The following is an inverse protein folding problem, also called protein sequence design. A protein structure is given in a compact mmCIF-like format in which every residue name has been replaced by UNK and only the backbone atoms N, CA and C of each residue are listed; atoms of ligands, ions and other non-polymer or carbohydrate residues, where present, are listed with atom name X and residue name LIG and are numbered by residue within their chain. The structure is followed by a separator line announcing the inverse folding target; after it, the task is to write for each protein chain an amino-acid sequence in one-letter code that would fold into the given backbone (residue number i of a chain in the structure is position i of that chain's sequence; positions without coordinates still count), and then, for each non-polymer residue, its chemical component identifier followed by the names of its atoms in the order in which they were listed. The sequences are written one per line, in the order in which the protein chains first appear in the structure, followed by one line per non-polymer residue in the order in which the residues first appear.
data_IF_268627868267
#
_entry.id   IF_268627868267
#
_cell.length_a   1.000
_cell.length_b   1.000
_cell.length_c   1.000
_cell.angle_alpha   90.00
_cell.angle_beta   90.00
_cell.angle_gamma   90.00
#
_symmetry.space_group_name_H-M   'P 1'
#
loop_
_entity.id
_entity.type
_entity.pdbx_description
1 polymer ?
#
# COMPACT_ATOMS: atom_id res chain seq x y z
N UNK A 1 -1.60 -3.38 -3.10
CA UNK A 1 -1.43 -2.98 -4.70
C UNK A 1 -2.52 -2.12 -4.90
N UNK A 2 -3.55 -2.94 -5.16
CA UNK A 2 -5.22 -2.21 -5.79
C UNK A 2 -5.27 -0.57 -5.70
N UNK A 3 -5.01 0.45 -4.34
CA UNK A 3 -5.08 1.51 -4.01
C UNK A 3 -3.84 2.36 -5.00
N UNK A 4 -2.61 1.66 -5.12
CA UNK A 4 -1.12 2.10 -5.48
C UNK A 4 -1.59 2.27 -7.23
N UNK A 5 -3.02 1.17 -8.04
CA UNK A 5 -3.49 1.66 -9.09
C UNK A 5 -4.50 2.32 -9.46
N UNK A 6 -5.41 2.47 -8.26
CA UNK A 6 -6.58 3.42 -8.56
C UNK A 6 -5.95 4.67 -8.34
N UNK A 7 -5.66 5.15 -7.78
CA UNK A 7 -5.18 7.05 -7.64
C UNK A 7 -4.67 7.27 -8.53
N UNK A 8 -3.99 6.68 -9.20
CA UNK A 8 -3.32 6.75 -10.84
C UNK A 8 -4.25 6.90 -11.92
N UNK A 9 -5.03 6.27 -12.16
CA UNK A 9 -6.41 5.61 -12.60
C UNK A 9 -7.21 7.00 -12.41
N UNK A 10 -8.01 7.22 -11.20
CA UNK A 10 -8.54 8.20 -10.78
C UNK A 10 -7.85 9.80 -11.74
N UNK A 11 -6.56 9.87 -11.14
CA UNK A 11 -5.76 10.99 -11.89
C UNK A 11 -5.64 11.27 -13.31
N UNK A 12 -5.80 10.50 -13.72
CA UNK A 12 -4.97 10.30 -15.48
C UNK A 12 -6.47 10.30 -16.37
N UNK A 13 -7.68 8.99 -15.73
CA UNK A 13 -8.64 9.18 -16.19
C UNK A 13 -10.08 9.41 -15.51
N UNK A 14 -9.37 10.74 -15.06
CA UNK A 14 -10.80 11.81 -14.64
C UNK A 14 -12.21 11.57 -14.64
N UNK A 15 -12.54 11.17 -16.24
CA UNK A 15 -13.76 10.95 -16.58
C UNK A 15 -14.82 9.63 -16.66
N UNK A 16 -13.85 8.51 -16.11
CA UNK A 16 -14.41 7.41 -16.16
C UNK A 16 -14.95 6.98 -14.29
N UNK A 17 -13.99 7.86 -13.92
CA UNK A 17 -14.47 7.60 -11.98
C UNK A 17 -15.34 8.83 -11.43
N UNK A 18 -16.27 8.54 -10.81
CA UNK A 18 -17.17 9.02 -10.00
C UNK A 18 -17.00 9.28 -8.36
N UNK A 19 -16.29 8.75 -8.02
CA UNK A 19 -15.97 8.19 -6.42
C UNK A 19 -15.15 7.43 -6.37
N UNK A 20 -13.85 7.31 -5.83
CA UNK A 20 -12.94 7.15 -5.51
C UNK A 20 -12.94 6.29 -3.99
N UNK A 21 -12.54 5.13 -3.29
CA UNK A 21 -12.34 4.59 -2.25
C UNK A 21 -11.03 3.91 -1.96
N UNK A 22 -10.80 4.28 -1.51
CA UNK A 22 -9.12 3.96 -1.14
C UNK A 22 -9.12 3.65 0.13
N UNK A 23 -8.74 2.23 0.83
CA UNK A 23 -8.24 1.47 1.91
C UNK A 23 -6.89 1.09 2.05
N UNK A 24 -6.16 1.49 3.16
CA UNK A 24 -4.58 1.54 3.72
C UNK A 24 -3.66 1.73 2.31
N UNK A 25 -3.87 2.55 1.65
CA UNK A 25 -3.02 2.84 0.32
C UNK A 25 -2.60 4.41 0.25
N UNK A 26 -1.28 4.40 0.24
CA UNK A 26 -0.62 5.70 0.12
C UNK A 26 -1.05 6.38 -0.87
N UNK A 27 -1.37 7.46 -1.44
CA UNK A 27 -1.23 8.67 -2.14
C UNK A 27 -0.41 8.74 -3.15
N UNK A 28 0.44 8.39 -4.55
CA UNK A 28 2.21 8.40 -4.62
C UNK A 28 2.61 9.37 -4.54
N UNK A 29 2.24 10.89 -4.72
CA UNK A 29 2.94 12.04 -3.79
C UNK A 29 3.04 12.45 -2.40
N UNK A 30 2.13 11.59 -1.88
CA UNK A 30 2.52 11.76 0.01
C UNK A 30 3.05 10.43 0.21
N UNK A 31 3.12 9.30 -0.56
CA UNK A 31 4.33 8.39 -0.43
C UNK A 31 5.79 8.63 -0.61
N UNK A 32 5.65 9.43 -1.64
CA UNK A 32 7.07 10.02 -2.47
C UNK A 32 7.54 11.24 -1.23
N UNK A 33 6.61 11.88 -0.85
CA UNK A 33 7.02 13.12 0.31
C UNK A 33 7.73 12.38 1.35
N UNK A 34 6.67 11.40 1.82
CA UNK A 34 7.10 10.78 3.04
C UNK A 34 8.68 9.89 3.26
N UNK A 35 8.84 9.45 2.02
CA UNK A 35 10.23 8.96 1.79
C UNK A 35 11.46 9.89 2.24
N UNK A 36 11.00 10.80 1.06
CA UNK A 36 12.18 12.29 1.59
C UNK A 36 11.79 12.48 3.40
N UNK A 37 10.64 12.70 3.95
CA UNK A 37 11.02 13.16 5.00
C UNK A 37 10.96 12.55 6.47
N UNK A 38 10.26 11.08 6.20
CA UNK A 38 10.19 10.55 7.66
C UNK A 38 11.29 9.36 6.98
N UNK A 39 12.26 9.33 8.36
CA UNK A 39 12.97 7.65 8.06
C UNK A 39 12.56 6.83 8.88
N UNK A 40 11.34 6.77 9.32
CA UNK A 40 10.28 5.78 9.93
C UNK A 40 9.35 4.75 8.47
N UNK A 41 9.37 6.09 7.62
CA UNK A 41 8.55 5.46 6.56
C UNK A 41 9.33 4.61 5.39
N UNK A 42 10.65 5.28 5.39
CA UNK A 42 11.61 4.48 5.02
C UNK A 42 12.01 3.29 5.36
N UNK A 43 12.22 3.29 6.63
CA UNK A 43 12.23 2.09 7.64
C UNK A 43 11.25 0.73 7.35
N UNK A 44 9.93 1.54 7.19
CA UNK A 44 8.81 0.36 7.13
C UNK A 44 9.01 -0.36 5.58
N UNK A 45 9.37 0.59 4.56
CA UNK A 45 9.47 0.33 3.03
C UNK A 45 10.73 -0.24 2.97
N UNK A 46 11.60 -1.09 3.60
CA UNK A 46 12.21 -1.61 3.33
C UNK A 46 12.18 -2.86 2.47
N UNK A 47 11.16 -3.26 3.33
CA UNK A 47 10.72 -4.50 2.23
C UNK A 47 11.10 -4.88 0.94
N UNK A 48 10.39 -3.26 0.35
CA UNK A 48 10.48 -3.02 -0.99
C UNK A 48 11.43 -3.30 -1.92
N UNK A 49 13.26 -3.51 -1.27
CA UNK A 49 14.09 -3.19 -1.70
C UNK A 49 14.66 -5.31 -1.50
N UNK A 50 13.84 -5.86 -0.64
CA UNK A 50 14.00 -7.20 -0.49
C UNK A 50 12.90 -7.71 -1.75
N UNK A 51 12.23 -7.32 -2.24
CA UNK A 51 10.91 -7.81 -3.15
C UNK A 51 11.64 -7.11 -4.82
N UNK A 52 12.31 -6.16 -4.72
CA UNK A 52 12.47 -6.20 -6.14
C UNK A 52 14.27 -6.38 -6.67
N UNK A 53 14.54 -7.27 -5.24
CA UNK A 53 15.98 -7.86 -5.70
C UNK A 53 16.03 -8.95 -6.90
N UNK A 54 17.31 -9.32 -7.56
CA UNK A 54 17.05 -10.24 -8.86
C UNK A 54 16.96 -11.45 -8.55
N UNK A 55 17.71 -12.40 -6.70
CA UNK A 55 16.97 -13.28 -6.16
C UNK A 55 15.91 -13.54 -5.22
N UNK A 56 14.44 -12.40 -5.30
CA UNK A 56 13.71 -12.25 -4.09
C UNK A 56 12.63 -13.74 -4.61
N UNK A 57 12.72 -14.16 -6.29
CA UNK A 57 11.62 -15.33 -5.86
C UNK A 57 12.40 -16.21 -5.34
N UNK A 58 13.44 -16.48 -5.87
CA UNK A 58 14.56 -17.40 -5.03
C UNK A 58 14.78 -17.36 -3.68
N UNK A 59 14.48 -16.48 -3.00
CA UNK A 59 14.89 -16.25 -1.41
C UNK A 59 13.63 -16.46 -0.84
N UNK A 60 12.27 -16.28 -1.55
CA UNK A 60 10.83 -16.71 -1.27
C UNK A 60 10.69 -18.19 -1.20
N UNK A 61 10.53 -18.70 -2.08
CA UNK A 61 10.68 -20.19 -1.82
C UNK A 61 11.52 -21.31 -1.05
N UNK A 62 13.01 -20.42 -0.92
CA UNK A 62 13.36 -21.23 -0.02
C UNK A 62 13.52 -21.00 1.23
N UNK A 63 12.63 -19.87 1.67
CA UNK A 63 12.17 -19.19 3.02
C UNK A 63 10.81 -19.54 3.06
N UNK A 64 10.36 -20.22 2.72
CA UNK A 64 8.68 -20.83 2.91
C UNK A 64 7.68 -19.69 2.91
N UNK A 65 8.20 -18.74 2.15
CA UNK A 65 7.40 -17.51 1.51
C UNK A 65 7.47 -16.63 3.19
N UNK A 66 8.05 -16.77 3.93
CA UNK A 66 8.21 -16.38 4.94
C UNK A 66 7.81 -14.60 5.53
N UNK A 67 8.54 -13.46 4.30
CA UNK A 67 8.37 -12.24 4.15
C UNK A 67 7.21 -11.94 3.61
N UNK A 68 6.35 -12.96 2.68
CA UNK A 68 4.83 -12.24 2.63
C UNK A 68 3.50 -12.98 3.66
N UNK A 69 4.03 -14.21 4.36
CA UNK A 69 3.42 -14.73 5.16
C UNK A 69 3.29 -13.25 6.93
N UNK A 70 4.69 -12.70 6.93
CA UNK A 70 4.28 -11.46 8.26
C UNK A 70 3.60 -10.49 7.16
N UNK A 71 3.86 -9.82 6.01
CA UNK A 71 3.40 -8.89 5.59
C UNK A 71 1.93 -9.25 5.88
N UNK A 72 1.08 -10.51 5.66
CA UNK A 72 -0.44 -10.41 5.86
C UNK A 72 -0.86 -11.01 7.44
N UNK A 73 0.17 -10.73 8.18
CA UNK A 73 0.26 -11.09 9.63
C UNK A 73 0.22 -12.66 9.88
N UNK A 74 1.14 -13.17 10.65
CA UNK A 74 1.75 -15.07 10.60
C UNK A 74 0.10 -15.36 11.08
N UNK A 75 -0.15 -14.78 12.00
CA UNK A 75 -1.51 -15.69 12.72
C UNK A 75 -3.07 -15.74 11.39
N UNK A 76 -2.49 -15.42 10.04
CA UNK A 76 -3.41 -15.96 8.83
C UNK A 76 -2.85 -16.81 7.95
N UNK A 77 -1.97 -17.33 8.75
CA UNK A 77 -1.29 -18.47 8.39
C UNK A 77 -1.18 -19.96 9.50
N UNK A 78 -1.29 -19.22 10.28
CA UNK A 78 -1.42 -20.21 11.69
C UNK A 78 -2.60 -21.43 11.54
N UNK A 79 -3.48 -21.05 11.32
CA UNK A 79 -5.02 -21.39 10.67
C UNK A 79 -4.63 -21.94 9.27
N UNK A 80 -4.43 -23.10 8.92
CA UNK A 80 -4.91 -23.92 7.60
C UNK A 80 -6.33 -23.60 6.99
N UNK A 81 -6.61 -22.51 6.78
CA UNK A 81 -7.82 -22.19 6.01
C UNK A 81 -7.62 -22.62 4.17
N UNK A 82 -9.11 -22.69 3.52
CA UNK A 82 -8.80 -23.13 2.16
C UNK A 82 -8.16 -22.14 1.62
N UNK A 83 -8.42 -20.59 2.00
CA UNK A 83 -8.04 -19.65 1.22
C UNK A 83 -6.37 -18.78 1.51
N UNK A 84 -5.71 -19.62 2.68
CA UNK A 84 -4.22 -19.58 2.86
C UNK A 84 -3.57 -20.64 2.08
N UNK A 85 -3.95 -21.87 1.93
CA UNK A 85 -3.74 -22.63 0.91
C UNK A 85 -3.37 -22.11 -0.14
N UNK A 86 -4.67 -21.93 -1.02
CA UNK A 86 -4.79 -21.01 -2.60
C UNK A 86 -4.31 -20.11 -2.54
N UNK A 87 -3.20 -19.30 -1.44
CA UNK A 87 -2.53 -18.37 -1.86
C UNK A 87 -1.15 -18.87 -1.82
N UNK A 88 -0.48 -19.79 -0.77
CA UNK A 88 0.69 -20.55 -0.64
C UNK A 88 0.82 -21.17 -1.84
N UNK A 89 -0.32 -21.69 -2.69
CA UNK A 89 -0.22 -22.46 -4.29
C UNK A 89 0.18 -21.65 -5.53
N UNK A 90 -0.59 -20.68 -5.27
CA UNK A 90 -0.58 -19.54 -6.05
C UNK A 90 1.60 -18.75 -5.91
N UNK A 91 1.69 -18.68 -4.59
CA UNK A 91 2.96 -18.62 -4.62
C UNK A 91 4.18 -19.12 -4.81
N UNK A 92 3.61 -20.97 -4.66
CA UNK A 92 4.60 -21.57 -5.19
C UNK A 92 4.54 -21.32 -7.16
N UNK A 93 4.12 -20.88 -7.53
CA UNK A 93 4.14 -20.93 -9.43
C UNK A 93 4.89 -19.82 -9.33
N UNK A 94 6.22 -20.19 -10.45
CA UNK A 94 6.70 -19.14 -10.71
C UNK A 94 6.40 -18.00 -11.34
N UNK A 95 5.57 -17.86 -12.54
CA UNK A 95 4.90 -16.79 -12.95
C UNK A 95 4.13 -15.84 -12.47
N UNK A 96 3.92 -16.49 -10.76
CA UNK A 96 2.50 -16.04 -10.51
C UNK A 96 3.55 -14.59 -9.39
N UNK A 97 4.44 -15.16 -8.78
CA UNK A 97 5.33 -15.07 -7.82
C UNK A 97 5.87 -14.04 -8.83
N UNK A 98 6.86 -13.70 -9.96
CA UNK A 98 7.08 -12.40 -10.18
C UNK A 98 6.29 -11.88 -11.43
N UNK A 99 4.59 -12.08 -11.54
CA UNK A 99 4.10 -11.13 -11.97
C UNK A 99 3.93 -10.21 -9.90
N UNK A 100 3.65 -10.76 -9.31
CA UNK A 100 3.69 -10.25 -7.78
C UNK A 100 4.66 -9.10 -7.34
N UNK A 101 5.65 -9.72 -7.82
CA UNK A 101 6.95 -9.00 -7.33
C UNK A 101 7.33 -7.54 -8.78
N UNK A 102 6.68 -7.49 -10.13
CA UNK A 102 6.70 -7.14 -10.83
C UNK A 102 6.16 -5.44 -10.93
N UNK A 103 5.12 -5.55 -9.45
CA UNK A 103 4.13 -4.44 -9.15
C UNK A 103 5.66 -3.51 -8.29
N UNK A 104 5.88 -4.23 -7.34
CA UNK A 104 7.11 -3.06 -6.80
C UNK A 104 8.31 -3.12 -7.93
N UNK A 105 8.75 -4.06 -8.59
CA UNK A 105 10.25 -3.29 -9.51
C UNK A 105 9.82 -2.55 -10.38
N UNK A 106 8.21 -2.35 -10.69
CA UNK A 106 7.66 -1.18 -11.94
C UNK A 106 7.47 0.12 -11.62
N UNK A 107 7.20 -0.10 -9.70
CA UNK A 107 6.96 1.52 -8.65
C UNK A 107 7.82 2.32 -9.36
N UNK A 108 7.93 3.69 -9.62
CA UNK A 108 8.35 4.52 -9.95
C UNK A 108 9.04 5.42 -8.73
N UNK A 109 8.42 5.20 -7.90
CA UNK A 109 9.21 6.12 -6.60
C UNK A 109 10.54 4.56 -5.67
N UNK A 110 11.71 5.58 -5.41
CA UNK A 110 12.53 4.90 -5.27
C UNK A 110 12.59 5.24 -3.50
N UNK A 111 13.02 3.82 -3.12
CA UNK A 111 13.19 3.72 -1.68
C UNK A 111 14.72 3.84 -1.14
N UNK A 112 14.79 5.04 -0.99
CA UNK A 112 16.36 4.88 0.19
C UNK A 112 16.54 4.33 0.95
N UNK A 113 17.61 3.80 1.75
CA UNK A 113 17.98 3.34 2.90
C UNK A 113 17.36 4.48 4.25
N UNK A 114 17.27 3.28 5.42
CA UNK A 114 17.11 3.81 6.38
C UNK A 114 17.59 5.75 6.68
N UNK A 115 19.17 5.40 6.17
CA UNK A 115 19.88 6.58 6.97
C UNK A 115 21.02 7.04 5.85
N UNK A 116 19.86 7.25 4.64
CA UNK A 116 20.61 8.16 3.89
C UNK A 116 20.99 9.16 3.45
N UNK A 117 21.84 9.60 3.16
CA UNK A 117 22.45 11.23 2.91
C UNK A 117 20.97 12.27 2.50
N UNK A 118 21.36 13.21 3.58
CA UNK A 118 20.45 14.27 2.79
C UNK A 118 20.35 14.90 1.40
N UNK A 119 21.65 14.78 0.70
CA UNK A 119 21.91 15.11 -0.68
C UNK A 119 21.02 14.48 -1.53
N UNK A 120 20.93 12.51 -1.01
CA UNK A 120 19.95 11.64 -1.78
C UNK A 120 18.61 12.17 -1.35
N UNK A 121 18.19 12.47 -0.43
CA UNK A 121 16.55 12.96 -0.14
C UNK A 121 16.45 14.57 -0.88
N UNK A 122 17.22 15.20 -0.57
CA UNK A 122 16.52 16.64 -1.72
C UNK A 122 16.89 16.13 -3.20
N UNK A 123 17.32 15.51 -3.74
CA UNK A 123 16.91 14.91 -5.57
C UNK A 123 16.07 14.80 -5.64
N UNK A 124 14.89 13.75 -4.08
CA UNK A 124 13.67 13.13 -4.79
C UNK A 124 12.54 14.28 -4.92
N UNK A 125 12.40 14.31 -6.03
CA UNK A 125 11.04 14.80 -6.49
C UNK A 125 9.61 14.12 -6.08
N UNK A 126 8.85 14.93 -5.70
CA UNK A 126 7.52 14.52 -5.23
C UNK A 126 6.88 15.18 -6.39
N UNK A 127 6.21 14.38 -7.29
CA UNK A 127 5.43 14.34 -8.17
C UNK A 127 3.84 15.25 -7.84
N UNK A 128 2.89 16.40 -8.60
CA UNK A 128 1.93 16.65 -8.42
C UNK A 128 0.78 15.57 -9.15
N UNK A 129 0.06 14.78 -8.54
CA UNK A 129 -0.74 14.10 -8.93
C UNK A 129 -2.37 14.57 -7.83
N UNK A 130 -3.00 15.14 -8.50
CA UNK A 130 -4.51 15.72 -8.27
C UNK A 130 -5.68 14.62 -8.49
N UNK A 131 -6.42 14.26 -7.45
CA UNK A 131 -7.28 13.90 -7.65
C UNK A 131 -9.18 14.29 -7.10
N UNK A 132 -9.39 14.74 -8.64
CA UNK A 132 -10.96 15.88 -8.36
C UNK A 132 -12.14 14.91 -8.01
N UNK A 133 -12.32 13.63 -7.90
CA UNK A 133 -13.54 13.15 -7.71
C UNK A 133 -13.80 13.01 -6.18
N UNK A 134 -14.84 12.85 -5.58
CA UNK A 134 -15.03 12.60 -4.33
C UNK A 134 -13.91 11.52 -3.91
N UNK A 135 -13.85 11.30 -2.63
CA UNK A 135 -12.89 10.63 -2.40
C UNK A 135 -12.97 10.05 -0.89
N UNK A 136 -13.17 8.83 -0.70
CA UNK A 136 -13.28 8.02 0.88
C UNK A 136 -11.90 7.34 0.83
N UNK A 137 -11.10 7.78 1.92
CA UNK A 137 -10.21 7.11 2.55
C UNK A 137 -10.15 6.57 3.61
N UNK A 138 -9.75 5.24 3.75
CA UNK A 138 -10.52 4.59 4.93
C UNK A 138 -9.17 4.02 5.62
N UNK A 139 -8.58 4.14 6.75
CA UNK A 139 -7.50 4.22 6.94
C UNK A 139 -7.11 3.00 8.54
N UNK A 140 -6.41 2.16 8.47
CA UNK A 140 -6.36 1.73 10.04
C UNK A 140 -4.79 1.75 10.80
N UNK A 141 -4.70 2.35 12.01
CA UNK A 141 -3.72 2.98 12.32
C UNK A 141 -2.28 2.07 13.06
N UNK A 142 -2.96 0.83 12.91
CA UNK A 142 -1.79 -0.02 12.77
C UNK A 142 -1.17 -0.88 11.94
N UNK A 143 -0.79 -0.09 10.84
CA UNK A 143 0.05 -0.67 9.36
C UNK A 143 1.42 -0.65 9.77
N UNK A 144 1.52 -1.72 9.82
CA UNK A 144 3.23 -2.34 9.69
C UNK A 144 4.05 -1.50 8.45
N UNK A 145 3.38 -1.31 6.97
CA UNK A 145 3.75 -0.74 5.92
C UNK A 145 3.92 0.55 5.58
N UNK A 146 2.87 1.55 6.23
CA UNK A 146 2.84 2.97 6.89
C UNK A 146 2.55 3.44 7.75
N UNK A 147 3.41 4.54 8.07
CA UNK A 147 2.83 5.67 8.75
C UNK A 147 2.45 6.74 8.95
N UNK A 148 2.05 7.26 9.54
CA UNK A 148 0.85 8.67 9.32
C UNK A 148 1.42 10.04 8.55
N UNK A 149 2.69 9.90 8.51
CA UNK A 149 3.36 10.93 7.19
C UNK A 149 3.04 10.96 5.70
N UNK A 150 2.23 9.47 5.18
CA UNK A 150 2.08 9.16 3.72
C UNK A 150 0.76 9.65 3.88
N UNK A 151 0.27 10.58 4.93
CA UNK A 151 -0.89 10.90 4.86
C UNK A 151 -0.97 12.80 4.59
N UNK A 152 0.01 12.84 4.65
CA UNK A 152 0.83 14.95 5.06
C UNK A 152 0.50 15.43 3.73
N UNK A 153 -0.73 16.30 3.89
CA UNK A 153 -1.52 17.48 2.90
C UNK A 153 -1.59 16.37 2.04
N UNK A 154 -2.31 15.40 2.06
CA UNK A 154 -3.14 14.72 1.41
C UNK A 154 -4.25 15.93 0.67
N UNK A 155 -4.97 16.71 1.60
CA UNK A 155 -6.03 17.36 0.90
C UNK A 155 -5.71 18.46 -0.05
N UNK A 156 -4.06 18.86 0.05
CA UNK A 156 -4.10 19.34 -1.04
C UNK A 156 -3.99 18.94 -2.60
N UNK A 157 -3.98 17.34 -2.52
CA UNK A 157 -4.04 16.55 -3.83
C UNK A 157 -5.09 16.23 -3.86
N UNK A 158 -5.89 15.93 -2.86
CA UNK A 158 -7.63 15.46 -2.70
C UNK A 158 -8.28 16.16 -1.85
N UNK A 159 -8.96 17.51 -2.72
CA UNK A 159 -9.40 18.25 -2.36
C UNK A 159 -10.71 18.27 -1.42
N UNK A 160 -11.30 17.10 -2.05
CA UNK A 160 -12.74 16.51 -1.91
C UNK A 160 -12.80 15.01 -1.13
N UNK A 161 -11.42 15.05 -0.08
CA UNK A 161 -11.30 14.09 1.01
C UNK A 161 -12.33 14.00 2.06
N UNK A 162 -12.76 12.41 2.57
CA UNK A 162 -13.03 12.46 3.57
C UNK A 162 -12.19 11.10 4.06
N UNK A 163 -11.76 11.19 5.33
CA UNK A 163 -10.88 10.35 5.98
C UNK A 163 -11.80 9.61 7.13
N UNK A 164 -11.18 8.64 7.28
CA UNK A 164 -11.86 7.59 8.17
C UNK A 164 -11.12 6.93 8.48
N UNK A 165 -10.61 6.68 10.09
CA UNK A 165 -9.45 6.33 10.82
C UNK A 165 -10.11 5.09 11.86
N UNK A 166 -9.29 3.96 11.86
CA UNK A 166 -9.60 2.46 12.47
C UNK A 166 -8.07 2.74 13.64
N UNK A 167 -8.67 2.61 15.21
CA UNK A 167 -7.10 2.65 16.03
C UNK A 167 -7.34 1.39 15.85
N UNK A 168 -8.01 0.14 15.59
CA UNK A 168 -7.54 -0.92 16.15
C UNK A 168 -7.54 -1.85 14.92
N UNK A 169 -6.78 -1.52 13.70
CA UNK A 169 -6.93 -2.36 12.41
C UNK A 169 -5.47 -1.74 11.58
N UNK A 170 -4.96 -2.79 11.27
CA UNK A 170 -3.82 -2.79 10.51
C UNK A 170 -3.82 -2.21 9.16
N UNK A 171 -2.62 -2.32 7.90
CA UNK A 171 -2.91 -2.71 6.61
C UNK A 171 -3.80 -3.44 6.04
N UNK A 172 -4.61 -4.61 6.67
CA UNK A 172 -5.66 -5.21 6.40
C UNK A 172 -7.04 -4.87 6.90
N UNK A 173 -6.87 -3.51 7.16
CA UNK A 173 -8.78 -3.19 7.58
C UNK A 173 -9.96 -3.84 6.87
N UNK A 174 -10.20 -3.83 5.87
CA UNK A 174 -10.96 -4.71 4.92
C UNK A 174 -11.54 -6.11 5.75
N UNK A 175 -10.25 -6.98 6.11
CA UNK A 175 -10.63 -7.92 6.45
C UNK A 175 -10.87 -8.42 8.26
N UNK A 176 -9.99 -7.56 8.69
CA UNK A 176 -10.28 -6.97 9.97
C UNK A 176 -11.88 -6.35 10.51
N UNK A 177 -11.80 -5.41 9.58
CA UNK A 177 -13.02 -4.94 10.23
C UNK A 177 -13.78 -4.57 9.34
N UNK A 178 -14.64 -5.76 8.46
CA UNK A 178 -15.14 -5.89 7.36
C UNK A 178 -16.57 -4.91 7.48
N UNK A 179 -17.04 -5.26 8.66
CA UNK A 179 -18.95 -4.11 9.02
C UNK A 179 -18.45 -2.96 8.82
N UNK A 180 -17.11 -2.13 9.63
CA UNK A 180 -17.27 -1.23 9.65
C UNK A 180 -16.57 -0.52 8.07
N UNK A 181 -16.00 -1.73 7.43
CA UNK A 181 -15.88 -0.92 6.05
C UNK A 181 -16.75 -0.78 5.30
N UNK A 182 -17.57 -1.59 5.22
CA UNK A 182 -19.21 -2.23 4.09
C UNK A 182 -19.85 -0.54 4.58
N UNK A 183 -20.03 -0.38 5.84
CA UNK A 183 -20.76 0.50 6.82
C UNK A 183 -20.05 2.11 6.22
N UNK A 184 -18.89 2.60 6.61
CA UNK A 184 -18.41 3.80 5.85
C UNK A 184 -18.36 4.07 4.14
N UNK A 185 -18.25 3.14 3.64
CA UNK A 185 -18.37 2.64 1.55
C UNK A 185 -19.73 2.74 1.41
N UNK A 186 -21.16 1.76 2.08
CA UNK A 186 -22.26 2.27 1.95
C UNK A 186 -22.82 3.56 2.18
N UNK A 187 -22.21 4.02 3.44
CA UNK A 187 -22.26 5.72 3.56
C UNK A 187 -21.87 6.88 3.17
N UNK A 188 -21.18 6.27 2.04
CA UNK A 188 -20.27 7.41 1.04
C UNK A 188 -20.94 7.39 0.00
N UNK A 189 -21.30 5.99 -0.39
CA UNK A 189 -21.80 5.80 -1.91
C UNK A 189 -23.15 6.11 -2.01
N UNK A 190 -23.87 6.27 -0.60
CA UNK A 190 -25.21 6.92 -0.37
C UNK A 190 -26.31 5.48 -0.68
N UNK A 191 -25.98 4.33 -0.44
CA UNK A 191 -26.98 2.98 -0.78
C UNK A 191 -27.85 2.51 1.06
#
# INVERSE_FOLDING_TARGET
MGGAIAWPLAAFHQTLISKLIIVNAAHPSCFTRAIKTSSTQRAKSQYISALIDKGAERTLTNTSFTLLKNMLGNGFFEKETSYSRTLLNDWGKPETLSAMLNYYRQMPQQVPQKNVSEKVLDDIRVPEIFIHCPTLLLWGEQDDAFDLSVLDKIEHYVPLIIKRFNPHASHWLHREKPEWVQKEVINFIGL
#
